data_IF_543827440876
#
_entry.id   IF_543827440876
#
_cell.length_a   1.000
_cell.length_b   1.000
_cell.length_c   1.000
_cell.angle_alpha   90.00
_cell.angle_beta   90.00
_cell.angle_gamma   90.00
#
_symmetry.space_group_name_H-M   'P 1'
#
loop_
_entity.id
_entity.type
_entity.pdbx_description
1 polymer ?
#
# COMPACT_ATOMS: atom_id res chain seq x y z
N UNK A 1 1.54 -11.84 27.16
CA UNK A 1 0.99 -10.86 28.00
C UNK A 1 -1.04 -10.71 27.13
N UNK A 2 -1.74 -10.31 27.77
CA UNK A 2 -2.95 -9.64 27.26
C UNK A 2 -2.72 -8.53 26.29
N UNK A 3 -3.56 -8.27 25.45
CA UNK A 3 -3.43 -7.25 24.45
C UNK A 3 -4.21 -5.96 25.30
N UNK A 4 -3.38 -4.86 25.54
CA UNK A 4 -4.34 -4.03 26.41
C UNK A 4 -5.32 -3.22 25.57
N UNK A 5 -6.58 -3.11 25.43
CA UNK A 5 -7.81 -2.65 24.99
C UNK A 5 -7.87 -1.15 25.41
N UNK A 6 -8.45 -0.91 24.02
CA UNK A 6 -8.59 0.25 23.88
C UNK A 6 -9.94 0.56 24.11
N UNK A 7 -10.74 1.57 24.95
CA UNK A 7 -12.00 2.01 24.84
C UNK A 7 -12.21 2.98 24.58
N UNK A 8 -13.15 3.81 23.81
CA UNK A 8 -13.42 5.47 23.10
C UNK A 8 -15.12 6.09 23.42
N UNK A 9 -15.34 6.78 23.75
CA UNK A 9 -16.77 7.64 24.25
C UNK A 9 -17.14 7.54 22.39
N UNK A 10 -16.24 7.85 21.33
CA UNK A 10 -16.73 7.89 20.35
C UNK A 10 -16.08 6.48 18.98
N UNK A 11 -16.82 6.23 18.16
CA UNK A 11 -16.46 5.13 16.92
C UNK A 11 -15.13 6.05 16.25
N UNK A 12 -14.49 5.02 16.21
CA UNK A 12 -12.99 5.36 15.31
C UNK A 12 -12.81 4.56 14.46
N UNK A 13 -12.63 5.41 13.47
CA UNK A 13 -11.91 4.07 12.71
C UNK A 13 -10.50 3.83 12.62
N UNK A 14 -10.61 2.87 11.98
CA UNK A 14 -8.28 1.86 11.96
C UNK A 14 -8.25 3.11 10.31
N UNK A 15 -7.20 3.07 10.59
CA UNK A 15 -6.10 3.70 9.86
C UNK A 15 -4.96 3.05 9.17
N UNK A 16 -4.67 2.97 7.71
CA UNK A 16 -3.64 2.08 7.06
C UNK A 16 -2.97 3.16 6.54
N UNK A 17 -1.82 2.54 5.86
CA UNK A 17 -0.66 3.37 5.07
C UNK A 17 -0.32 2.47 3.72
N UNK A 18 -0.52 2.92 2.71
CA UNK A 18 -0.70 1.73 1.47
C UNK A 18 0.61 2.56 0.59
N UNK A 19 1.15 1.80 -0.34
CA UNK A 19 1.96 2.66 -0.87
C UNK A 19 2.01 2.21 -2.43
N UNK A 20 2.07 3.13 -3.49
CA UNK A 20 2.15 3.13 -4.82
C UNK A 20 3.72 3.26 -5.16
N UNK A 21 4.58 2.25 -5.29
CA UNK A 21 5.93 2.16 -6.04
C UNK A 21 6.13 1.99 -7.10
N UNK A 22 6.45 2.64 -8.15
CA UNK A 22 6.08 2.82 -9.37
C UNK A 22 7.21 3.26 -10.03
N UNK A 23 8.04 2.17 -11.27
CA UNK A 23 9.35 2.50 -12.10
C UNK A 23 9.55 3.69 -12.45
N UNK A 24 10.38 4.39 -12.72
CA UNK A 24 10.87 5.42 -13.47
C UNK A 24 11.69 4.60 -15.12
N UNK A 25 10.53 3.82 -16.10
CA UNK A 25 10.97 3.58 -17.56
C UNK A 25 9.81 3.62 -18.45
N UNK A 26 10.32 3.27 -19.81
CA UNK A 26 9.54 3.86 -20.78
C UNK A 26 8.20 3.00 -20.67
N UNK A 27 8.44 1.40 -19.73
CA UNK A 27 7.04 1.02 -19.56
C UNK A 27 7.02 0.42 -18.12
N UNK A 28 5.98 1.42 -17.15
CA UNK A 28 6.07 1.39 -15.42
C UNK A 28 5.85 0.27 -15.22
N UNK A 29 6.55 -0.09 -14.25
CA UNK A 29 5.43 -1.38 -13.22
C UNK A 29 5.29 -0.81 -11.70
N UNK A 30 4.51 -1.47 -11.16
CA UNK A 30 3.93 -0.87 -9.93
C UNK A 30 5.13 -2.32 -8.96
N UNK A 31 4.80 -2.45 -8.01
CA UNK A 31 5.39 -3.18 -6.60
C UNK A 31 3.53 -3.68 -5.78
N UNK A 32 3.75 -5.04 -6.27
CA UNK A 32 2.53 -5.35 -5.93
C UNK A 32 2.87 -6.76 -4.53
N UNK A 33 2.33 -6.75 -3.35
CA UNK A 33 2.31 -7.98 -2.57
C UNK A 33 1.13 -9.22 -2.85
N UNK A 34 1.75 -10.49 -2.62
CA UNK A 34 0.29 -11.08 -2.79
C UNK A 34 0.11 -11.74 -1.27
N UNK A 35 -1.04 -11.27 -0.64
CA UNK A 35 -1.32 -11.39 0.18
C UNK A 35 -1.53 -12.90 0.76
N UNK A 36 -1.26 -13.12 2.24
CA UNK A 36 -0.75 -14.46 2.88
C UNK A 36 -2.39 -15.11 3.37
N UNK A 37 -2.85 -13.88 3.73
CA UNK A 37 -3.93 -14.00 4.84
C UNK A 37 -5.49 -13.71 4.01
N UNK A 38 -6.38 -14.28 4.70
CA UNK A 38 -7.97 -13.46 4.68
C UNK A 38 -7.79 -11.86 5.66
N UNK A 39 -8.41 -11.10 4.86
CA UNK A 39 -9.36 -11.36 3.64
C UNK A 39 -8.69 -10.92 2.32
N UNK A 40 -9.17 -11.52 1.19
CA UNK A 40 -8.40 -11.41 -0.07
C UNK A 40 -6.99 -12.31 -0.20
N UNK A 41 -7.11 -13.22 0.99
CA UNK A 41 -5.92 -14.61 0.56
C UNK A 41 -5.85 -14.51 -0.90
N UNK A 42 -4.55 -14.60 -1.38
CA UNK A 42 -4.00 -15.13 -2.51
C UNK A 42 -4.12 -13.96 -3.66
N UNK A 43 -5.03 -13.01 -3.65
CA UNK A 43 -4.91 -11.64 -4.37
C UNK A 43 -3.33 -10.91 -3.96
N UNK A 44 -3.34 -10.49 -5.19
CA UNK A 44 -2.24 -9.02 -5.21
C UNK A 44 -2.91 -7.76 -4.66
N UNK A 45 -2.13 -7.05 -4.21
CA UNK A 45 -2.47 -5.66 -3.08
C UNK A 45 -1.12 -4.58 -3.12
N UNK A 46 -1.48 -3.33 -3.10
CA UNK A 46 -0.12 -2.51 -2.69
C UNK A 46 0.18 -2.92 -1.65
N UNK A 47 1.45 -2.80 -1.05
CA UNK A 47 1.92 -3.12 0.29
C UNK A 47 1.31 -2.11 1.10
N UNK A 48 1.16 -2.27 2.34
CA UNK A 48 1.02 -1.78 2.88
C UNK A 48 0.08 -2.44 4.37
N UNK A 49 -0.25 -1.85 5.22
CA UNK A 49 -0.89 -2.16 6.27
C UNK A 49 -1.16 -1.28 7.91
N UNK A 50 -1.52 -1.63 8.65
CA UNK A 50 -2.40 -0.79 9.71
C UNK A 50 -1.23 0.52 10.37
N UNK A 51 -1.45 1.13 10.74
CA UNK A 51 -0.96 2.54 11.50
C UNK A 51 -0.76 1.93 12.98
N UNK A 52 0.21 2.44 13.62
CA UNK A 52 0.33 1.80 15.11
C UNK A 52 0.45 2.84 15.88
N UNK A 53 -0.36 2.96 17.28
CA UNK A 53 -0.65 3.63 17.81
C UNK A 53 1.10 4.25 18.18
N UNK A 54 0.34 5.71 18.04
CA UNK A 54 1.65 7.21 18.06
C UNK A 54 2.54 6.77 17.07
N UNK A 55 2.15 6.33 15.73
CA UNK A 55 3.52 6.38 14.73
C UNK A 55 2.57 7.63 13.78
N UNK A 56 4.03 8.20 13.62
CA UNK A 56 3.60 9.01 12.18
C UNK A 56 3.03 8.16 10.81
N UNK A 57 1.95 8.53 10.20
CA UNK A 57 1.69 7.84 9.06
C UNK A 57 2.51 7.61 7.99
N UNK A 58 3.69 8.23 7.92
CA UNK A 58 4.96 8.31 6.76
C UNK A 58 5.29 6.82 7.51
N UNK A 59 5.83 6.75 8.60
CA UNK A 59 6.57 6.08 9.50
C UNK A 59 6.05 4.33 9.01
N UNK A 60 4.31 4.94 9.42
CA UNK A 60 4.05 3.34 9.07
C UNK A 60 3.80 3.15 7.63
N UNK A 61 4.03 3.85 6.72
CA UNK A 61 4.07 3.50 5.07
C UNK A 61 5.59 2.89 4.87
N UNK A 62 5.93 3.74 5.47
CA UNK A 62 8.06 2.92 5.60
C UNK A 62 8.16 1.56 5.71
N UNK A 63 7.54 1.47 7.39
CA UNK A 63 8.07 0.24 8.06
C UNK A 63 6.94 -1.14 6.97
N UNK A 64 5.92 -0.88 7.09
CA UNK A 64 5.11 -1.93 6.76
C UNK A 64 5.82 -1.84 5.38
N UNK A 65 6.13 -1.26 3.97
CA UNK A 65 7.35 -1.89 3.08
C UNK A 65 8.39 -2.47 3.01
N UNK A 66 8.99 -1.80 3.88
CA UNK A 66 10.29 -2.76 4.66
C UNK A 66 10.27 -4.27 4.78
N UNK A 67 8.93 -4.61 5.77
CA UNK A 67 7.89 -5.48 6.01
C UNK A 67 7.60 -6.61 4.97
N UNK A 68 7.42 -5.91 4.53
CA UNK A 68 6.76 -6.89 3.62
C UNK A 68 7.07 -7.19 1.80
N UNK A 69 8.84 -6.13 2.10
CA UNK A 69 9.03 -6.26 0.48
C UNK A 69 10.73 -6.21 1.10
N UNK A 70 11.40 -5.77 2.08
CA UNK A 70 12.71 -5.79 2.00
C UNK A 70 13.33 -4.22 1.93
N UNK A 71 12.25 -3.39 0.81
CA UNK A 71 12.53 -1.97 0.40
C UNK A 71 12.45 -1.10 1.33
N UNK A 72 13.33 0.12 1.03
CA UNK A 72 13.68 1.17 2.26
C UNK A 72 13.73 2.37 1.16
N UNK A 73 12.34 3.07 1.35
CA UNK A 73 12.15 4.46 0.32
C UNK A 73 12.37 5.36 1.58
N UNK A 74 13.34 6.97 0.80
CA UNK A 74 13.45 7.80 1.25
C UNK A 74 12.05 8.78 1.03
N UNK A 75 11.82 8.90 -0.07
CA UNK A 75 10.46 10.22 -0.34
C UNK A 75 9.57 9.26 -0.78
N UNK A 76 8.72 9.65 0.33
CA UNK A 76 7.43 9.42 -0.14
C UNK A 76 6.36 10.38 -0.22
N UNK A 77 5.59 10.75 -1.41
CA UNK A 77 4.38 11.67 -1.06
C UNK A 77 2.93 11.41 -0.99
N UNK A 78 2.28 12.09 -0.39
CA UNK A 78 0.83 12.03 -0.10
C UNK A 78 -0.11 11.71 -1.76
N UNK A 79 -0.78 10.06 -1.74
CA UNK A 79 -1.69 10.32 -3.40
C UNK A 79 -2.97 10.63 -2.67
N UNK A 80 -3.68 9.74 -1.73
CA UNK A 80 -5.13 9.87 -1.64
C UNK A 80 -5.47 9.38 -0.29
N UNK A 81 -6.33 9.74 -0.21
CA UNK A 81 -6.98 9.42 1.05
C UNK A 81 -8.89 9.08 0.70
N UNK A 82 -8.62 7.56 1.40
CA UNK A 82 -10.09 6.43 0.73
C UNK A 82 -10.50 6.11 2.10
N UNK A 83 -11.45 6.30 2.02
CA UNK A 83 -12.51 5.68 3.67
C UNK A 83 -13.78 5.96 3.40
N UNK A 84 -14.45 5.71 2.27
CA UNK A 84 -15.53 5.07 2.05
C UNK A 84 -16.41 3.95 2.85
N UNK A 85 -17.25 3.96 3.12
CA UNK A 85 -17.99 3.31 4.32
C UNK A 85 -18.22 1.38 3.28
N UNK A 86 -17.47 0.51 3.48
CA UNK A 86 -17.32 -1.13 3.41
C UNK A 86 -16.71 -1.21 2.05
N UNK A 87 -15.53 0.06 2.21
CA UNK A 87 -14.41 -0.07 1.47
C UNK A 87 -13.38 -1.79 1.80
N UNK A 88 -13.29 -1.63 2.91
CA UNK A 88 -12.50 -2.26 3.34
C UNK A 88 -13.28 -3.62 4.25
N UNK A 89 -13.32 -5.25 4.55
CA UNK A 89 -14.55 -6.03 5.09
C UNK A 89 -14.11 -6.37 6.16
N UNK A 90 -12.86 -5.79 6.35
CA UNK A 90 -12.75 -5.85 8.26
C UNK A 90 -13.25 -4.80 9.33
N UNK A 91 -13.75 -3.52 8.61
CA UNK A 91 -14.59 -2.65 9.29
C UNK A 91 -14.22 -1.56 8.63
N UNK A 92 -14.48 -0.34 9.24
CA UNK A 92 -14.39 0.91 8.79
C UNK A 92 -13.18 1.32 9.15
N UNK A 93 -12.59 1.93 7.89
CA UNK A 93 -10.92 1.58 7.45
C UNK A 93 -10.86 2.83 6.56
N UNK A 94 -9.80 3.98 7.21
CA UNK A 94 -9.38 4.87 6.09
C UNK A 94 -8.21 4.47 5.84
N UNK A 95 -7.39 4.63 5.25
CA UNK A 95 -6.51 4.33 3.98
C UNK A 95 -5.72 5.72 3.25
N UNK A 96 -4.43 6.14 4.26
CA UNK A 96 -3.85 7.32 3.36
C UNK A 96 -2.90 6.35 2.34
N UNK A 97 -2.83 6.69 1.11
CA UNK A 97 -2.07 6.16 -0.19
C UNK A 97 -1.11 7.10 -0.29
N UNK A 98 0.46 7.30 -0.64
CA UNK A 98 1.80 7.32 -1.17
C UNK A 98 2.30 6.79 -2.10
N UNK A 99 2.79 7.97 -2.52
CA UNK A 99 3.25 7.20 -4.29
C UNK A 99 4.56 7.53 -3.93
N UNK A 100 5.84 6.68 -4.59
CA UNK A 100 7.13 6.85 -4.80
C UNK A 100 7.29 6.00 -6.10
N UNK A 101 8.46 7.20 -6.79
CA UNK A 101 8.97 6.77 -8.34
C UNK A 101 10.60 5.98 -7.81
N UNK A 102 10.76 5.33 -8.74
CA UNK A 102 11.91 4.39 -8.23
C UNK A 102 12.75 4.20 -9.41
N UNK A 103 13.95 3.71 -9.92
CA UNK A 103 14.56 3.58 -10.57
C UNK A 103 14.81 2.41 -11.14
N UNK A 104 14.55 1.79 -12.48
CA UNK A 104 13.85 0.29 -12.44
C UNK A 104 15.54 -0.21 -12.09
N UNK A 105 15.43 -1.29 -11.51
CA UNK A 105 16.82 -2.67 -11.79
C UNK A 105 17.70 -1.79 -10.36
N UNK A 106 16.97 -1.04 -9.69
CA UNK A 106 18.06 -0.26 -8.37
C UNK A 106 17.19 -1.31 -6.93
N UNK A 107 16.69 -2.02 -7.03
CA UNK A 107 15.72 -1.91 -6.04
C UNK A 107 15.37 -3.85 -6.64
N UNK A 108 15.68 -4.61 -5.33
CA UNK A 108 15.46 -6.02 -5.31
C UNK A 108 14.49 -6.40 -4.26
N UNK A 109 13.26 -6.42 -4.24
CA UNK A 109 11.74 -6.41 -3.85
C UNK A 109 12.08 -8.27 -3.01
N UNK A 110 11.94 -8.05 -1.43
CA UNK A 110 11.98 -9.72 -0.89
C UNK A 110 10.74 -9.73 -0.66
N UNK A 111 9.63 -10.66 -0.66
CA UNK A 111 8.43 -11.48 -0.02
C UNK A 111 8.74 -11.33 1.81
N UNK A 112 8.40 -10.48 2.67
CA UNK A 112 8.56 -10.84 4.05
C UNK A 112 7.54 -11.19 4.74
N UNK A 113 7.52 -11.61 5.77
CA UNK A 113 6.77 -12.43 6.59
C UNK A 113 5.19 -12.68 6.69
N UNK A 114 4.90 -11.43 6.05
CA UNK A 114 3.02 -11.60 5.66
C UNK A 114 2.70 -11.36 4.33
N UNK A 115 3.42 -11.42 3.47
CA UNK A 115 3.65 -11.73 2.18
C UNK A 115 4.06 -13.31 1.73
N UNK A 116 2.97 -13.77 0.63
CA UNK A 116 3.15 -14.95 -0.04
C UNK A 116 4.11 -14.48 -1.46
N UNK A 117 4.04 -13.47 -1.93
CA UNK A 117 5.00 -13.12 -3.27
C UNK A 117 5.35 -11.95 -2.96
N UNK A 118 5.86 -11.15 -3.73
CA UNK A 118 6.02 -9.62 -4.25
C UNK A 118 6.84 -9.71 -5.86
N UNK A 119 6.40 -9.09 -6.38
CA UNK A 119 6.19 -9.09 -8.03
C UNK A 119 6.23 -7.69 -8.39
N UNK A 120 6.72 -7.32 -9.29
CA UNK A 120 6.52 -5.68 -10.53
C UNK A 120 5.91 -6.57 -11.41
N UNK A 121 4.65 -5.65 -11.31
CA UNK A 121 3.75 -5.89 -12.85
C UNK A 121 3.64 -4.32 -13.55
N UNK A 122 3.51 -4.40 -14.91
CA UNK A 122 3.12 -3.42 -15.73
C UNK A 122 2.40 -2.95 -15.49
N UNK A 123 2.22 -1.47 -15.55
CA UNK A 123 0.60 -0.81 -15.35
C UNK A 123 -0.38 -1.44 -16.91
N UNK A 124 -0.17 -1.57 -17.72
CA UNK A 124 -1.19 -1.99 -18.76
C UNK A 124 -1.23 -3.66 -18.84
N UNK A 125 -0.63 -4.11 -17.52
CA UNK A 125 -1.22 -5.72 -17.23
C UNK A 125 -1.33 -5.89 -15.98
N UNK A 126 -2.20 -5.50 -15.36
CA UNK A 126 -2.74 -5.69 -13.79
C UNK A 126 -3.61 -6.68 -13.58
N UNK A 127 -2.67 -7.85 -12.54
CA UNK A 127 -4.10 -8.52 -12.22
C UNK A 127 -4.90 -7.95 -11.44
N UNK A 128 -6.15 -8.73 -11.15
CA UNK A 128 -7.14 -8.07 -10.11
C UNK A 128 -6.56 -7.96 -8.42
N UNK A 129 -6.76 -6.94 -8.25
CA UNK A 129 -6.19 -6.22 -6.73
C UNK A 129 -7.18 -6.41 -5.81
N UNK A 130 -6.75 -6.39 -4.39
CA UNK A 130 -7.75 -6.41 -3.53
C UNK A 130 -8.05 -4.77 -3.07
N UNK A 131 -9.12 -5.09 -2.38
CA UNK A 131 -9.67 -3.72 -1.77
C UNK A 131 -10.15 -3.18 -2.96
N UNK A 132 -9.53 -1.27 -2.73
CA UNK A 132 -10.03 -0.54 -3.76
C UNK A 132 -8.56 -0.14 -4.24
N UNK A 133 -7.55 -0.88 -4.00
CA UNK A 133 -6.09 -1.07 -4.80
C UNK A 133 -6.22 -0.43 -6.20
N UNK A 134 -6.93 -0.97 -6.94
CA UNK A 134 -7.15 -0.52 -8.17
C UNK A 134 -7.27 1.06 -8.43
N UNK A 135 -8.06 1.45 -7.78
CA UNK A 135 -8.59 2.89 -7.72
C UNK A 135 -7.18 3.70 -7.67
N UNK A 136 -6.45 2.97 -6.51
CA UNK A 136 -5.22 3.74 -5.80
C UNK A 136 -4.22 3.99 -6.99
N UNK A 137 -4.11 2.85 -7.90
CA UNK A 137 -3.14 2.65 -8.90
C UNK A 137 -3.59 3.97 -9.76
N UNK A 138 -4.84 3.92 -10.59
CA UNK A 138 -5.12 4.78 -11.53
C UNK A 138 -5.01 6.30 -11.00
N UNK A 139 -5.07 6.15 -9.83
CA UNK A 139 -4.72 7.73 -9.08
C UNK A 139 -3.55 7.73 -9.38
N UNK A 140 -2.68 7.42 -9.04
CA UNK A 140 -1.00 7.61 -9.24
C UNK A 140 -0.26 7.86 -10.84
N UNK A 141 -1.13 6.76 -11.51
CA UNK A 141 -0.88 7.27 -13.32
C UNK A 141 -1.52 8.32 -13.39
N UNK A 142 -2.60 8.83 -13.12
CA UNK A 142 -3.07 10.07 -13.55
C UNK A 142 -2.02 11.21 -13.01
N UNK A 143 -2.00 11.22 -11.60
CA UNK A 143 -0.73 12.09 -11.09
C UNK A 143 0.55 12.20 -11.77
N UNK A 144 1.46 10.97 -12.03
CA UNK A 144 2.16 10.97 -13.05
C UNK A 144 2.17 11.67 -14.20
N UNK A 145 1.12 10.98 -15.19
CA UNK A 145 0.79 11.53 -16.40
C UNK A 145 0.27 13.39 -16.53
N UNK A 146 0.01 13.95 -15.50
CA UNK A 146 -0.53 15.17 -15.00
C UNK A 146 0.83 16.12 -15.06
N UNK A 147 2.10 15.54 -14.43
CA UNK A 147 3.21 16.25 -14.07
C UNK A 147 3.97 15.88 -15.71
N UNK A 148 3.80 15.13 -16.49
CA UNK A 148 4.53 14.69 -17.57
C UNK A 148 3.74 15.88 -18.69
N UNK A 149 2.92 16.13 -18.78
CA UNK A 149 2.02 17.20 -19.57
C UNK A 149 2.77 18.67 -19.67
#
# INVERSE_FOLDING_TARGET
MAKKAFAYDYARPAVTADIVLITREAQPRVLLIQRAHEPFAGAWALPGGFVNVDEPIVDAAKRELHEETGLEIALLEQLYTTGDPGRDPRGWTISIAFLARVDAGTLQPRAGDDAAAVKWFRLNKLPKLAFDHAMLVQRAIARIADRAA
#
